data_IF_801845067447
#
_entry.id   IF_801845067447
#
_cell.length_a   1.000
_cell.length_b   1.000
_cell.length_c   1.000
_cell.angle_alpha   90.00
_cell.angle_beta   90.00
_cell.angle_gamma   90.00
#
_symmetry.space_group_name_H-M   'P 1'
#
loop_
_entity.id
_entity.type
_entity.pdbx_description
1 polymer ?
#
# COMPACT_ATOMS: atom_id res chain seq x y z
N UNK A 1 20.43 0.65 7.88
CA UNK A 1 20.00 2.10 7.94
C UNK A 1 19.41 2.13 6.61
N UNK A 2 17.82 2.94 6.55
CA UNK A 2 17.34 3.88 5.44
C UNK A 2 18.15 4.26 4.45
N UNK A 3 17.80 4.26 3.12
CA UNK A 3 18.00 5.15 1.88
C UNK A 3 17.48 4.70 0.93
N UNK A 4 16.91 5.55 -0.34
CA UNK A 4 15.96 5.79 -1.41
C UNK A 4 16.48 4.71 -2.23
N UNK A 5 17.43 4.69 -1.91
CA UNK A 5 17.92 3.22 -2.90
C UNK A 5 18.25 1.69 -2.69
N UNK A 6 17.35 1.53 -1.12
CA UNK A 6 17.34 0.50 -0.50
C UNK A 6 15.85 0.57 0.08
N UNK A 7 14.93 0.92 -0.33
CA UNK A 7 13.24 1.08 0.32
C UNK A 7 12.56 1.68 -0.23
N UNK A 8 11.24 0.57 -0.25
CA UNK A 8 10.14 0.90 -0.73
C UNK A 8 8.93 0.81 0.10
N UNK A 9 8.02 1.84 -0.80
CA UNK A 9 6.87 2.10 0.41
C UNK A 9 5.92 0.79 0.15
N UNK A 10 5.24 0.04 0.76
CA UNK A 10 4.42 -0.89 0.80
C UNK A 10 2.81 -0.71 1.86
N UNK A 11 2.07 -0.23 1.29
CA UNK A 11 0.47 0.26 1.20
C UNK A 11 -0.23 -0.86 1.63
N UNK A 12 -0.35 -1.46 2.88
CA UNK A 12 -1.31 -2.70 3.06
C UNK A 12 -2.32 -2.36 3.47
N UNK A 13 -3.87 -3.39 2.31
CA UNK A 13 -5.17 -3.55 2.46
C UNK A 13 -5.91 -2.10 2.96
N UNK A 14 -5.50 -0.70 2.86
CA UNK A 14 -6.20 0.26 2.91
C UNK A 14 -7.50 0.44 1.92
N UNK A 15 -8.73 -0.68 2.61
CA UNK A 15 -9.62 -0.61 1.62
C UNK A 15 -11.39 0.23 2.47
N UNK A 16 -12.00 0.31 1.57
CA UNK A 16 -13.12 0.34 2.34
C UNK A 16 -13.67 0.54 3.72
N UNK A 17 -14.49 -0.79 4.20
CA UNK A 17 -14.86 -0.50 5.57
C UNK A 17 -13.68 -0.93 6.56
N UNK A 18 -13.22 -1.69 6.09
CA UNK A 18 -11.94 -1.60 7.08
C UNK A 18 -11.38 -0.64 7.94
N UNK A 19 -10.40 0.29 6.40
CA UNK A 19 -10.37 1.49 7.25
C UNK A 19 -10.93 2.10 7.97
N UNK A 20 -12.48 2.22 7.86
CA UNK A 20 -13.61 3.06 8.59
C UNK A 20 -13.49 2.73 9.95
N UNK A 21 -13.00 1.25 10.29
CA UNK A 21 -13.02 0.99 11.83
C UNK A 21 -11.77 1.31 12.32
N UNK A 22 -10.66 1.50 11.96
CA UNK A 22 -9.51 1.69 12.39
C UNK A 22 -9.60 3.01 13.51
N UNK A 23 -9.20 2.88 14.67
CA UNK A 23 -8.63 3.86 15.50
C UNK A 23 -7.82 5.08 14.98
N UNK A 24 -8.54 6.32 15.23
CA UNK A 24 -8.18 7.60 14.85
C UNK A 24 -7.57 7.26 13.32
N UNK A 25 -8.91 7.16 12.69
CA UNK A 25 -8.66 7.16 11.50
C UNK A 25 -8.42 8.22 10.48
N UNK A 26 -8.93 9.69 10.78
CA UNK A 26 -8.42 10.97 10.75
C UNK A 26 -6.98 11.03 10.52
N UNK A 27 -6.55 10.80 11.58
CA UNK A 27 -4.79 10.81 11.95
C UNK A 27 -3.87 9.60 10.94
N UNK A 28 -4.98 8.21 11.23
CA UNK A 28 -3.93 7.40 10.34
C UNK A 28 -4.17 8.09 8.55
N UNK A 29 -5.12 8.66 7.88
CA UNK A 29 -5.24 9.29 6.46
C UNK A 29 -4.63 10.12 6.18
N UNK A 30 -4.28 11.13 7.08
CA UNK A 30 -3.34 12.17 7.06
C UNK A 30 -1.82 11.60 7.13
N UNK A 31 -1.54 10.47 7.74
CA UNK A 31 0.08 10.15 8.02
C UNK A 31 0.09 9.47 6.68
N UNK A 32 -0.90 8.47 5.95
CA UNK A 32 -0.94 7.65 4.71
C UNK A 32 -0.70 8.83 3.97
N UNK A 33 -1.13 9.93 3.57
CA UNK A 33 -0.94 10.91 2.42
C UNK A 33 0.24 11.57 2.58
N UNK A 34 0.83 11.99 4.21
CA UNK A 34 2.07 12.22 3.71
C UNK A 34 3.47 10.98 3.69
N UNK A 35 3.03 10.10 3.95
CA UNK A 35 3.79 8.54 3.61
C UNK A 35 4.36 8.90 2.24
N UNK A 36 2.86 8.67 1.57
CA UNK A 36 2.51 7.84 -0.02
C UNK A 36 3.26 9.61 -1.00
N UNK A 37 3.56 10.68 -0.13
CA UNK A 37 3.46 11.83 -1.05
C UNK A 37 5.16 12.01 -1.22
N UNK A 38 5.80 11.82 0.40
CA UNK A 38 6.84 11.56 0.79
C UNK A 38 7.66 10.63 -0.01
N UNK A 39 7.17 9.39 -0.24
CA UNK A 39 8.04 8.00 -0.94
C UNK A 39 8.06 8.63 -2.27
N UNK A 40 7.09 9.34 -3.17
CA UNK A 40 7.09 9.48 -4.19
C UNK A 40 7.84 10.86 -4.34
N UNK A 41 7.96 12.02 -3.34
CA UNK A 41 8.95 12.88 -3.45
C UNK A 41 10.68 12.58 -3.45
N UNK A 42 10.85 11.54 -2.86
CA UNK A 42 12.45 10.43 -2.85
C UNK A 42 12.08 9.54 -3.51
N UNK A 43 11.26 9.77 -4.72
CA UNK A 43 11.47 8.34 -5.52
C UNK A 43 11.04 7.08 -5.51
N UNK A 44 10.83 6.77 -4.26
CA UNK A 44 10.91 5.62 -3.79
C UNK A 44 9.68 4.81 -4.94
N UNK A 45 10.16 3.43 -5.27
CA UNK A 45 8.68 2.49 -5.05
C UNK A 45 7.46 2.52 -4.48
N UNK A 46 6.68 2.06 -5.01
CA UNK A 46 5.36 1.63 -4.06
C UNK A 46 4.57 0.99 -4.77
N UNK A 47 4.47 0.25 -3.69
CA UNK A 47 3.91 -1.61 -3.50
C UNK A 47 2.28 -1.04 -2.41
N UNK A 48 1.40 -1.83 -3.80
CA UNK A 48 -0.22 -1.83 -2.72
C UNK A 48 -0.46 -3.20 -3.07
N UNK A 49 -1.10 -3.61 -1.71
CA UNK A 49 -2.28 -4.76 -1.75
C UNK A 49 -3.37 -4.37 -0.54
N UNK A 50 -4.33 -5.17 -1.74
CA UNK A 50 -5.69 -5.33 -1.17
C UNK A 50 -6.45 -6.57 -1.35
N UNK A 51 -7.01 -6.64 0.46
CA UNK A 51 -7.31 -7.97 1.14
C UNK A 51 -8.51 -8.04 0.43
N UNK A 52 -9.10 -9.12 -0.25
CA UNK A 52 -10.63 -9.92 -1.07
C UNK A 52 -11.21 -8.82 -1.90
N UNK A 53 -10.99 -8.14 -2.81
CA UNK A 53 -11.59 -6.21 -2.94
C UNK A 53 -12.75 -6.93 -3.87
N UNK A 54 -13.42 -8.08 -4.15
CA UNK A 54 -14.38 -8.31 -4.40
C UNK A 54 -15.50 -8.24 -3.11
N UNK A 55 -14.67 -8.40 -1.75
CA UNK A 55 -15.70 -8.58 -0.45
C UNK A 55 -15.51 -7.27 0.33
N UNK A 56 -14.32 -6.37 0.23
CA UNK A 56 -14.23 -5.28 1.03
C UNK A 56 -14.31 -3.96 0.52
N UNK A 57 -14.36 -4.12 -0.95
CA UNK A 57 -14.22 -2.92 -2.02
C UNK A 57 -12.88 -1.95 -2.11
N UNK A 58 -12.67 -0.85 -3.14
CA UNK A 58 -11.40 -0.20 -3.36
C UNK A 58 -10.90 -0.08 -2.29
N UNK A 59 -9.53 0.81 -2.59
CA UNK A 59 -8.85 1.24 -1.24
C UNK A 59 -9.75 2.83 -1.32
N UNK A 60 -9.95 3.55 -0.34
CA UNK A 60 -10.32 4.51 0.22
C UNK A 60 -10.20 5.79 -0.80
N UNK A 61 -11.37 6.41 -0.79
CA UNK A 61 -11.36 7.58 -2.18
C UNK A 61 -9.79 8.96 -0.98
N UNK A 62 -9.84 9.00 0.26
CA UNK A 62 -9.04 9.75 0.70
C UNK A 62 -7.56 9.84 0.17
N UNK A 63 -7.31 8.27 -0.23
CA UNK A 63 -5.91 7.58 -0.70
C UNK A 63 -6.04 7.71 -2.35
N UNK A 64 -7.07 7.21 -2.72
CA UNK A 64 -7.16 6.65 -3.98
C UNK A 64 -6.20 7.20 -5.06
N UNK A 65 -6.52 8.77 -5.07
CA UNK A 65 -5.90 9.42 -6.31
C UNK A 65 -4.35 9.60 -5.62
N UNK A 66 -3.94 9.18 -4.73
CA UNK A 66 -2.46 9.39 -4.71
C UNK A 66 -1.91 8.04 -5.06
N UNK A 67 -2.85 7.26 -5.25
CA UNK A 67 -2.15 5.70 -5.78
C UNK A 67 -2.57 5.14 -7.20
N UNK A 68 -3.23 6.41 -7.82
CA UNK A 68 -4.05 5.84 -9.28
C UNK A 68 -3.62 5.30 -10.53
N UNK A 69 -2.11 5.69 -10.31
CA UNK A 69 -0.87 4.85 -11.12
C UNK A 69 -0.27 3.52 -10.19
N UNK A 70 -0.28 3.41 -9.43
CA UNK A 70 0.10 2.52 -8.84
C UNK A 70 -0.76 0.86 -8.80
N UNK A 71 -0.02 -0.05 -9.52
CA UNK A 71 -0.60 -1.44 -9.56
C UNK A 71 -1.17 -1.93 -8.13
N UNK A 72 -2.40 -2.37 -7.81
CA UNK A 72 -2.96 -3.11 -6.69
C UNK A 72 -2.69 -4.65 -6.55
N UNK A 73 -1.74 -5.18 -6.07
CA UNK A 73 -2.17 -6.59 -6.03
C UNK A 73 -2.65 -7.14 -4.85
N UNK A 74 -4.20 -7.73 -5.75
CA UNK A 74 -5.16 -8.59 -4.36
C UNK A 74 -4.72 -9.63 -4.16
N UNK A 75 -5.26 -9.91 -2.84
CA UNK A 75 -4.54 -10.93 -1.88
C UNK A 75 -6.09 -11.38 -1.26
N UNK A 76 -6.01 -12.68 -0.66
CA UNK A 76 -6.85 -13.54 0.10
C UNK A 76 -6.48 -13.97 1.13
N UNK A 77 -5.03 -14.17 1.16
CA UNK A 77 -3.95 -14.01 1.97
C UNK A 77 -3.99 -13.14 2.94
N UNK A 78 -4.28 -13.29 4.39
CA UNK A 78 -3.85 -12.19 5.53
C UNK A 78 -2.45 -11.77 5.34
N UNK A 79 -1.30 -13.06 5.13
CA UNK A 79 0.09 -12.68 4.62
C UNK A 79 0.11 -12.19 3.35
N UNK A 80 0.92 -10.61 2.85
CA UNK A 80 1.50 -10.28 1.74
C UNK A 80 2.16 -11.77 1.23
N UNK A 81 3.17 -11.91 1.75
CA UNK A 81 3.81 -13.03 1.83
C UNK A 81 3.19 -14.59 1.05
N UNK A 82 1.81 -14.59 1.17
CA UNK A 82 1.04 -15.26 0.74
C UNK A 82 0.33 -15.59 -0.19
N UNK A 83 0.39 -14.32 -1.49
CA UNK A 83 0.11 -13.88 -2.13
C UNK A 83 2.07 -14.38 -3.66
N UNK A 84 1.76 -14.79 -4.14
CA UNK A 84 2.81 -15.06 -5.22
C UNK A 84 3.15 -13.53 -5.83
N UNK A 85 2.14 -12.76 -6.18
CA UNK A 85 2.31 -11.76 -7.22
C UNK A 85 3.51 -11.10 -6.13
N UNK A 86 2.68 -11.09 -5.30
CA UNK A 86 3.57 -9.80 -4.29
C UNK A 86 4.98 -10.37 -4.11
N UNK A 87 5.48 -11.07 -3.78
CA UNK A 87 6.49 -11.40 -3.26
C UNK A 87 7.40 -11.31 -4.85
N UNK A 88 6.74 -11.97 -6.05
CA UNK A 88 7.54 -11.42 -7.15
C UNK A 88 7.71 -10.07 -7.32
N UNK A 89 6.86 -9.52 -7.09
CA UNK A 89 6.65 -7.81 -7.26
C UNK A 89 7.46 -6.78 -6.57
N UNK A 90 7.85 -8.07 -5.23
CA UNK A 90 8.75 -7.31 -4.23
C UNK A 90 10.41 -7.72 -4.66
N UNK A 91 10.59 -8.32 -4.86
CA UNK A 91 11.92 -9.34 -5.19
C UNK A 91 12.27 -8.44 -6.47
N UNK A 92 11.42 -7.85 -7.67
CA UNK A 92 11.77 -7.33 -8.92
C UNK A 92 12.35 -5.76 -8.32
N UNK A 93 11.74 -5.29 -7.46
CA UNK A 93 12.41 -3.84 -6.86
C UNK A 93 14.03 -4.16 -6.67
N UNK A 94 14.41 -4.91 -6.35
CA UNK A 94 15.91 -4.91 -5.83
C UNK A 94 16.87 -4.60 -4.59
N UNK A 95 15.57 -4.30 -4.06
CA UNK A 95 15.89 -3.11 -2.11
C UNK A 95 15.90 -4.34 -1.27
N UNK A 96 16.81 -4.42 -0.40
CA UNK A 96 17.40 -5.09 0.38
C UNK A 96 17.34 -5.00 1.79
#
# INVERSE_FOLDING_TARGET
>A
MLSPDNAVLLVVDVQGKLAGLMHDRDALFDNLRRLIQGARALGLPLVVTEQNPDGLGPARAEIADLLADVVKIPKHSFSCCGEPQFVEALAALGRT
#
